data_IF_680221389466
#
_entry.id   IF_680221389466
#
_cell.length_a   1.000
_cell.length_b   1.000
_cell.length_c   1.000
_cell.angle_alpha   90.00
_cell.angle_beta   90.00
_cell.angle_gamma   90.00
#
_symmetry.space_group_name_H-M   'P 1'
#
loop_
_entity.id
_entity.type
_entity.pdbx_description
1 polymer ?
#
# COMPACT_ATOMS: atom_id res chain seq x y z
N UNK A 1 -0.44 -82.93 -2.46
CA UNK A 1 -0.89 -81.93 -1.39
C UNK A 1 -0.31 -80.78 -1.37
N UNK A 2 0.37 -80.38 -2.35
CA UNK A 2 1.59 -79.32 -2.79
C UNK A 2 1.13 -78.08 -3.76
N UNK A 3 -0.28 -78.12 -4.02
CA UNK A 3 -1.09 -77.04 -4.93
C UNK A 3 -1.64 -75.66 -4.46
N UNK A 4 -1.64 -76.06 -3.20
CA UNK A 4 -2.38 -74.99 -2.32
C UNK A 4 -1.33 -73.48 -1.70
N UNK A 5 -0.26 -74.39 -1.61
CA UNK A 5 0.99 -73.62 -0.70
C UNK A 5 0.93 -72.36 -1.82
N UNK A 6 1.60 -72.54 -3.10
CA UNK A 6 1.77 -71.36 -3.70
C UNK A 6 1.20 -70.62 -3.83
N UNK A 7 -0.21 -71.00 -4.04
CA UNK A 7 -1.65 -69.67 -4.73
C UNK A 7 -1.50 -68.96 -3.01
N UNK A 8 -1.49 -69.47 -2.07
CA UNK A 8 -1.49 -68.69 -1.08
C UNK A 8 -0.60 -67.29 -0.32
N UNK A 9 0.43 -67.59 -1.45
CA UNK A 9 1.97 -67.12 -1.07
C UNK A 9 1.64 -65.75 -2.17
N UNK A 10 0.91 -66.23 -3.04
CA UNK A 10 0.48 -64.81 -4.30
C UNK A 10 -0.52 -63.99 -3.63
N UNK A 11 -1.71 -64.62 -3.30
CA UNK A 11 -2.45 -63.50 -2.29
C UNK A 11 -1.78 -62.79 -1.17
N UNK A 12 -1.17 -63.41 -0.22
CA UNK A 12 -0.12 -62.70 0.51
C UNK A 12 0.83 -61.66 0.22
N UNK A 13 1.11 -61.52 -0.88
CA UNK A 13 2.03 -60.83 -1.86
C UNK A 13 1.62 -59.46 -2.30
N UNK A 14 0.08 -60.15 -3.12
CA UNK A 14 -0.52 -58.89 -3.71
C UNK A 14 -1.21 -58.14 -2.43
N UNK A 15 -2.00 -59.14 -1.44
CA UNK A 15 -2.30 -57.95 -0.28
C UNK A 15 -1.33 -57.05 0.46
N UNK A 16 -0.31 -57.37 0.84
CA UNK A 16 1.18 -56.55 0.96
C UNK A 16 1.29 -55.52 0.03
N UNK A 17 1.52 -55.74 -1.20
CA UNK A 17 1.76 -54.84 -2.02
C UNK A 17 0.40 -53.99 -2.14
N UNK A 18 -0.65 -54.01 -2.22
CA UNK A 18 -1.37 -53.65 -2.26
C UNK A 18 -1.81 -52.49 -0.61
N UNK A 19 -1.43 -52.98 0.18
CA UNK A 19 -1.48 -52.26 1.71
C UNK A 19 -0.22 -51.51 1.64
N UNK A 20 1.29 -51.81 1.02
CA UNK A 20 1.65 -50.92 0.98
C UNK A 20 1.49 -49.55 -0.20
N UNK A 21 0.96 -49.72 -0.91
CA UNK A 21 0.49 -48.84 -2.14
C UNK A 21 -0.82 -47.54 -1.65
N UNK A 22 -1.43 -48.01 -0.34
CA UNK A 22 -2.25 -47.80 -0.06
C UNK A 22 -1.76 -46.64 0.89
N UNK A 23 -0.28 -46.59 1.33
CA UNK A 23 0.25 -45.62 3.07
C UNK A 23 0.73 -44.70 2.05
N UNK A 24 1.16 -45.02 0.12
CA UNK A 24 1.80 -43.71 -0.07
C UNK A 24 0.31 -42.60 -0.54
N UNK A 25 -0.68 -42.39 -0.04
CA UNK A 25 -1.49 -41.77 -0.39
C UNK A 25 -1.78 -40.39 0.17
N UNK A 26 -1.22 -40.21 1.58
CA UNK A 26 -1.44 -39.32 3.01
C UNK A 26 -0.58 -38.07 2.53
N UNK A 27 -0.72 -37.86 1.56
CA UNK A 27 -0.80 -36.32 1.30
C UNK A 27 -1.06 -35.34 2.19
N UNK A 28 -0.27 -35.06 2.70
CA UNK A 28 0.00 -33.76 3.71
C UNK A 28 -0.45 -32.63 3.33
N UNK A 29 -1.93 -32.55 3.16
CA UNK A 29 -2.62 -31.12 2.64
C UNK A 29 -2.42 -29.88 3.55
N UNK A 30 -1.46 -28.83 3.22
CA UNK A 30 -1.22 -27.76 4.36
C UNK A 30 -2.75 -26.68 4.10
N UNK A 31 -3.62 -27.36 5.46
CA UNK A 31 -4.60 -26.34 5.56
C UNK A 31 -4.07 -24.68 6.05
N UNK A 32 -4.89 -24.18 5.05
CA UNK A 32 -4.44 -22.30 5.56
C UNK A 32 -5.61 -21.97 6.96
N UNK A 33 -5.19 -22.01 7.97
CA UNK A 33 -6.12 -21.54 9.14
C UNK A 33 -5.82 -19.79 8.55
N UNK A 34 -6.95 -19.07 8.47
CA UNK A 34 -7.08 -17.30 8.74
C UNK A 34 -7.73 -16.60 9.88
N UNK A 35 -7.18 -16.19 10.58
CA UNK A 35 -7.38 -15.34 11.38
C UNK A 35 -7.55 -13.89 11.44
N UNK A 36 -8.46 -13.11 11.95
CA UNK A 36 -8.51 -11.52 11.81
C UNK A 36 -7.50 -11.18 12.70
N UNK A 37 -6.79 -10.13 12.61
CA UNK A 37 -5.68 -9.44 13.62
C UNK A 37 -6.12 -8.37 13.48
N UNK A 38 -6.02 -7.38 14.48
CA UNK A 38 -5.98 -5.90 14.88
C UNK A 38 -5.21 -4.96 14.01
N UNK A 39 -5.90 -4.64 12.96
CA UNK A 39 -5.00 -3.73 12.02
C UNK A 39 -3.93 -2.73 12.54
N UNK A 40 -3.57 -2.24 13.83
CA UNK A 40 -2.48 -1.97 14.24
C UNK A 40 -1.62 -2.86 14.97
N UNK A 41 -1.68 -4.19 14.61
CA UNK A 41 -0.64 -4.93 15.27
C UNK A 41 0.35 -5.34 14.17
N UNK A 42 1.68 -5.17 14.42
CA UNK A 42 2.64 -5.39 13.22
C UNK A 42 2.97 -6.57 12.98
N UNK A 43 2.75 -7.43 11.83
CA UNK A 43 2.99 -8.77 11.53
C UNK A 43 3.90 -8.67 10.22
N UNK A 44 4.76 -8.97 10.34
CA UNK A 44 6.14 -8.94 8.87
C UNK A 44 6.73 -10.24 9.04
N UNK A 45 5.50 -11.04 8.07
CA UNK A 45 5.89 -12.44 7.51
C UNK A 45 7.16 -12.50 6.48
N UNK A 46 7.07 -11.19 5.40
CA UNK A 46 8.50 -11.11 4.67
C UNK A 46 9.37 -9.69 4.95
N UNK A 47 10.25 -9.65 4.13
CA UNK A 47 11.25 -8.41 4.61
C UNK A 47 10.53 -7.38 3.22
N UNK A 48 9.59 -7.54 2.55
CA UNK A 48 8.84 -6.83 1.64
C UNK A 48 8.21 -6.10 2.20
N UNK A 49 7.91 -4.62 1.59
CA UNK A 49 7.38 -3.94 2.13
C UNK A 49 5.67 -4.00 2.34
N UNK A 50 5.34 -3.93 3.43
CA UNK A 50 4.06 -4.52 4.20
C UNK A 50 3.35 -2.90 4.72
N UNK A 51 1.72 -3.21 5.06
CA UNK A 51 1.49 -2.20 5.64
C UNK A 51 1.86 -1.37 7.19
N UNK A 52 2.39 -1.96 7.69
CA UNK A 52 3.34 -0.61 8.65
C UNK A 52 4.10 -0.01 8.44
N UNK A 53 4.72 -0.55 7.63
CA UNK A 53 5.98 0.21 6.62
C UNK A 53 5.28 1.35 5.71
N UNK A 54 4.04 0.96 5.26
CA UNK A 54 3.59 2.30 4.72
C UNK A 54 2.93 3.63 5.76
N UNK A 55 2.15 2.77 7.21
CA UNK A 55 1.67 3.94 8.50
C UNK A 55 2.92 4.42 8.44
N UNK A 56 4.28 3.56 9.05
CA UNK A 56 5.19 4.70 9.88
C UNK A 56 5.73 5.48 8.98
N UNK A 57 6.04 5.03 7.22
CA UNK A 57 6.41 6.20 6.54
C UNK A 57 5.28 7.36 6.62
N UNK A 58 4.17 7.17 6.31
CA UNK A 58 3.51 8.09 6.08
C UNK A 58 3.25 9.30 7.10
N UNK A 59 2.93 7.97 8.64
CA UNK A 59 2.87 9.29 9.72
C UNK A 59 4.18 10.60 9.69
N UNK A 60 5.58 10.15 9.76
CA UNK A 60 6.66 10.58 9.66
C UNK A 60 6.57 11.78 8.49
N UNK A 61 6.55 11.46 7.48
CA UNK A 61 6.20 12.32 6.32
C UNK A 61 5.34 13.76 6.29
N UNK A 62 4.16 13.20 6.93
CA UNK A 62 2.98 14.16 7.81
C UNK A 62 3.27 14.85 8.55
N UNK A 63 3.67 14.78 9.66
CA UNK A 63 4.00 15.33 10.80
C UNK A 63 5.10 16.46 10.08
N UNK A 64 6.28 15.52 10.02
CA UNK A 64 7.32 16.78 9.22
C UNK A 64 6.81 18.21 8.24
N UNK A 65 5.78 17.44 7.30
CA UNK A 65 4.92 18.46 5.97
C UNK A 65 4.42 18.84 6.77
N UNK A 66 3.54 19.33 7.99
CA UNK A 66 2.54 20.06 8.34
C UNK A 66 3.07 20.58 9.65
N UNK A 67 4.50 20.71 10.19
CA UNK A 67 5.33 21.72 10.37
C UNK A 67 6.13 22.26 10.11
N UNK A 68 6.16 22.14 8.54
CA UNK A 68 7.37 22.72 7.75
C UNK A 68 6.43 24.72 7.11
N UNK A 69 7.26 25.50 7.28
CA UNK A 69 6.82 26.49 7.38
C UNK A 69 5.75 26.86 6.03
N UNK A 70 5.58 26.32 4.97
CA UNK A 70 4.86 26.64 3.80
C UNK A 70 2.91 26.86 4.29
N UNK A 71 2.80 26.53 5.09
CA UNK A 71 1.33 26.57 5.65
C UNK A 71 1.49 28.17 5.84
N UNK A 72 2.71 28.45 7.05
CA UNK A 72 2.01 29.66 7.71
C UNK A 72 2.59 30.66 6.88
N UNK A 73 3.60 30.57 6.05
CA UNK A 73 3.69 31.36 4.50
C UNK A 73 2.52 31.37 3.55
N UNK A 74 1.81 30.47 3.10
CA UNK A 74 0.79 30.91 2.72
C UNK A 74 -0.40 31.58 3.53
N UNK A 75 -0.35 31.18 4.68
CA UNK A 75 -1.41 32.02 5.58
C UNK A 75 -1.11 33.53 5.68
N UNK A 76 -0.12 33.76 5.50
CA UNK A 76 0.35 35.05 5.87
C UNK A 76 0.42 35.62 4.63
N UNK A 77 -0.32 34.90 3.12
CA UNK A 77 -0.73 35.59 2.07
C UNK A 77 -2.28 35.54 1.77
N UNK A 78 -2.73 34.54 2.13
CA UNK A 78 -4.15 34.40 2.53
C UNK A 78 -4.83 33.98 4.04
N UNK A 79 -4.98 35.18 4.40
CA UNK A 79 -5.17 34.63 5.85
C UNK A 79 -6.61 34.17 5.84
N UNK A 80 -7.58 34.04 4.73
CA UNK A 80 -9.09 33.51 4.95
C UNK A 80 -9.28 32.37 4.11
N UNK A 81 -7.94 31.70 4.05
CA UNK A 81 -7.80 30.37 2.87
C UNK A 81 -7.02 29.44 3.45
N UNK A 82 -7.43 28.07 3.60
CA UNK A 82 -6.68 27.35 3.34
C UNK A 82 -6.05 26.71 2.42
N UNK A 83 -4.58 26.15 2.43
CA UNK A 83 -3.89 26.07 1.53
C UNK A 83 -4.45 24.11 0.64
N UNK A 84 -4.79 24.62 -0.40
CA UNK A 84 -5.23 22.90 -1.17
C UNK A 84 -3.92 22.59 -1.82
N UNK A 85 -4.11 21.41 -1.92
CA UNK A 85 -3.10 20.48 -2.21
C UNK A 85 -3.56 19.66 -3.37
N UNK A 86 -2.72 19.17 -4.42
CA UNK A 86 -3.50 18.12 -5.15
C UNK A 86 -2.35 16.77 -4.89
N UNK A 87 -2.75 15.47 -5.63
CA UNK A 87 -1.72 14.74 -5.57
C UNK A 87 -1.38 14.76 -7.11
N UNK A 88 -0.07 14.65 -7.58
CA UNK A 88 0.15 15.14 -8.91
C UNK A 88 0.88 13.45 -9.66
N UNK A 89 1.77 13.26 -9.02
CA UNK A 89 2.65 11.58 -8.93
C UNK A 89 3.34 11.01 -7.93
N UNK A 90 3.04 9.91 -7.30
CA UNK A 90 3.95 9.06 -6.51
C UNK A 90 3.89 7.75 -6.98
N UNK A 91 5.25 7.82 -7.68
CA UNK A 91 6.02 6.76 -8.52
C UNK A 91 6.62 5.49 -7.66
N UNK A 92 6.37 4.14 -7.89
CA UNK A 92 6.78 2.89 -7.37
C UNK A 92 7.66 2.53 -8.58
N UNK A 93 9.13 2.75 -7.86
CA UNK A 93 10.81 2.71 -8.81
C UNK A 93 11.11 1.14 -8.22
N UNK A 94 10.74 0.86 -7.23
CA UNK A 94 11.10 -0.45 -6.24
C UNK A 94 11.03 -1.58 -7.24
N UNK A 95 12.17 -2.65 -6.56
CA UNK A 95 11.65 -4.20 -7.11
C UNK A 95 10.43 -4.94 -6.85
N UNK A 96 9.50 -4.41 -6.22
CA UNK A 96 8.29 -4.97 -5.52
C UNK A 96 7.01 -4.57 -6.30
N UNK A 97 5.98 -4.77 -5.93
CA UNK A 97 4.69 -3.97 -5.88
C UNK A 97 4.00 -3.75 -4.88
N UNK A 98 4.09 -2.26 -4.76
CA UNK A 98 4.03 -1.77 -3.56
C UNK A 98 2.29 -0.75 -4.38
N UNK A 99 1.39 -1.06 -3.39
CA UNK A 99 -0.06 -0.37 -3.51
C UNK A 99 0.64 0.97 -3.05
N UNK A 100 1.14 1.99 -3.87
CA UNK A 100 0.97 3.36 -3.52
C UNK A 100 -0.32 4.22 -3.27
N UNK A 101 -1.05 3.64 -3.99
CA UNK A 101 -2.53 4.39 -3.78
C UNK A 101 -2.74 4.50 -1.78
N UNK A 102 -2.94 3.59 -1.59
CA UNK A 102 -3.00 3.16 -0.04
C UNK A 102 -2.07 4.42 0.80
N UNK A 103 -0.70 3.91 0.62
CA UNK A 103 0.04 5.17 1.46
C UNK A 103 -0.45 6.56 0.94
N UNK A 104 -0.26 6.93 -0.69
CA UNK A 104 -1.17 8.27 -0.66
C UNK A 104 -2.41 8.69 -0.10
N UNK A 105 -3.47 7.50 -0.08
CA UNK A 105 -4.98 7.92 1.27
C UNK A 105 -4.40 8.15 2.36
N UNK A 106 -3.32 7.04 3.08
CA UNK A 106 -3.07 7.82 4.48
C UNK A 106 -2.44 8.98 4.42
N UNK A 107 -1.71 9.28 3.87
CA UNK A 107 -1.19 11.08 4.02
C UNK A 107 -2.21 11.96 3.32
N UNK A 108 -2.71 11.84 2.93
CA UNK A 108 -4.19 12.77 2.34
C UNK A 108 -5.41 12.58 3.65
N UNK A 109 -5.54 11.86 4.28
CA UNK A 109 -6.74 11.22 5.63
C UNK A 109 -6.12 12.20 6.51
N UNK A 110 -4.79 12.19 6.86
CA UNK A 110 -3.64 12.67 7.81
C UNK A 110 -4.01 13.97 7.94
N UNK A 111 -3.65 14.81 7.01
CA UNK A 111 -3.16 16.42 5.81
C UNK A 111 -4.86 16.76 6.32
N UNK A 112 -6.03 15.92 6.28
CA UNK A 112 -7.31 16.64 6.26
C UNK A 112 -7.83 16.69 7.53
N UNK A 113 -7.83 15.44 7.95
CA UNK A 113 -7.97 15.64 9.52
C UNK A 113 -7.27 16.04 10.77
N UNK A 114 -5.89 16.80 10.07
CA UNK A 114 -5.01 18.10 10.79
C UNK A 114 -6.07 18.97 10.97
N UNK A 115 -6.70 19.61 9.79
CA UNK A 115 -7.34 21.03 9.52
C UNK A 115 -6.67 21.59 9.43
N UNK A 116 -5.48 21.68 8.81
CA UNK A 116 -4.59 22.81 8.57
C UNK A 116 -3.98 22.92 6.89
N UNK A 117 -4.44 22.15 6.02
CA UNK A 117 -4.56 21.93 4.71
C UNK A 117 -6.15 21.16 4.52
N UNK A 118 -6.09 21.01 3.09
CA UNK A 118 -7.47 20.66 1.89
C UNK A 118 -6.30 19.53 0.99
N UNK A 119 -7.73 18.56 0.17
CA UNK A 119 -7.05 17.99 -0.96
C UNK A 119 -8.09 18.06 -1.75
N UNK A 120 -7.46 18.84 -3.24
CA UNK A 120 -8.27 18.57 -4.28
C UNK A 120 -8.90 17.20 -4.53
N UNK A 121 -9.98 16.68 -4.78
CA UNK A 121 -10.01 15.84 -5.71
C UNK A 121 -9.42 15.44 -6.79
N UNK A 122 -9.13 14.23 -6.82
CA UNK A 122 -8.56 13.21 -8.27
C UNK A 122 -9.44 14.48 -9.45
N UNK A 123 -8.71 13.96 -10.59
CA UNK A 123 -9.09 14.04 -11.52
C UNK A 123 -10.43 13.48 -11.99
N UNK A 124 -10.25 12.31 -12.06
CA UNK A 124 -11.16 11.09 -12.06
C UNK A 124 -12.43 11.08 -11.11
N UNK A 125 -12.35 11.25 -9.69
CA UNK A 125 -13.26 12.49 -9.07
C UNK A 125 -13.76 13.68 -9.55
N UNK A 126 -12.80 14.38 -10.00
CA UNK A 126 -13.90 15.83 -10.43
C UNK A 126 -14.75 15.53 -11.81
N UNK A 127 -13.97 14.58 -12.51
CA UNK A 127 -15.52 13.81 -13.76
C UNK A 127 -16.14 13.78 -12.82
N UNK A 128 -16.42 12.82 -12.31
CA UNK A 128 -17.51 11.78 -11.77
C UNK A 128 -18.66 13.35 -11.17
N UNK A 129 -17.74 14.11 -10.39
CA UNK A 129 -18.74 15.42 -9.72
C UNK A 129 -19.17 16.33 -10.73
N UNK A 130 -18.39 16.73 -11.58
CA UNK A 130 -19.14 18.05 -13.07
C UNK A 130 -20.14 16.36 -13.81
N UNK A 131 -19.68 15.52 -13.89
CA UNK A 131 -21.41 14.94 -14.15
C UNK A 131 -22.36 14.43 -13.17
N UNK A 132 -22.16 15.03 -12.41
CA UNK A 132 -23.39 14.71 -11.03
C UNK A 132 -24.32 16.08 -11.33
N UNK A 133 -23.24 17.03 -11.29
CA UNK A 133 -23.35 18.85 -11.50
C UNK A 133 -24.25 18.99 -12.86
N UNK A 134 -23.85 18.59 -14.32
CA UNK A 134 -24.77 18.30 -14.79
C UNK A 134 -25.85 17.51 -14.89
N UNK A 135 -26.08 16.62 -14.19
CA UNK A 135 -27.52 16.01 -13.70
C UNK A 135 -28.15 16.88 -13.11
N UNK A 136 -27.90 17.62 -12.30
CA UNK A 136 -28.81 18.26 -11.18
C UNK A 136 -29.10 19.63 -11.62
N UNK A 137 -28.22 19.93 -13.07
CA UNK A 137 -28.97 21.37 -13.83
C UNK A 137 -30.32 20.78 -14.36
N UNK A 138 -30.38 19.26 -15.15
CA UNK A 138 -31.59 18.69 -15.67
C UNK A 138 -32.11 18.42 -14.43
N UNK A 139 -32.50 18.02 -13.32
CA UNK A 139 -33.32 17.14 -12.94
C UNK A 139 -33.56 17.64 -11.39
N UNK A 140 -32.59 18.30 -10.95
CA UNK A 140 -32.74 19.13 -9.59
C UNK A 140 -33.54 20.43 -9.18
N UNK A 141 -34.23 20.38 -8.06
CA UNK A 141 -34.70 21.62 -8.29
C UNK A 141 -33.64 22.91 -8.13
N UNK A 142 -34.68 24.13 -8.04
CA UNK A 142 -33.47 25.12 -8.67
C UNK A 142 -32.93 25.64 -7.22
N UNK A 143 -33.70 25.13 -5.51
CA UNK A 143 -33.40 25.30 -4.14
C UNK A 143 -32.18 24.28 -4.05
N UNK A 144 -32.32 23.40 -4.92
CA UNK A 144 -31.01 22.74 -4.32
C UNK A 144 -29.94 22.14 -5.03
N UNK A 145 -29.89 22.49 -5.97
CA UNK A 145 -29.20 22.08 -7.38
C UNK A 145 -27.35 23.11 -6.86
N UNK A 146 -26.49 22.50 -6.76
CA UNK A 146 -25.36 23.41 -7.13
C UNK A 146 -25.04 24.19 -7.99
N UNK A 147 -24.09 25.23 -8.02
CA UNK A 147 -23.85 26.36 -9.12
C UNK A 147 -22.40 25.47 -9.69
N UNK A 148 -22.24 25.32 -11.12
CA UNK A 148 -21.14 25.30 -11.62
C UNK A 148 -20.01 26.24 -11.96
N UNK A 149 -18.55 25.73 -12.13
CA UNK A 149 -17.89 26.78 -12.19
C UNK A 149 -17.21 27.24 -10.86
N UNK A 150 -17.47 26.61 -9.62
CA UNK A 150 -17.09 26.99 -8.05
C UNK A 150 -16.47 26.40 -7.70
N UNK A 151 -15.32 25.16 -8.67
CA UNK A 151 -14.17 24.71 -8.17
C UNK A 151 -13.11 25.51 -7.33
N UNK A 152 -12.44 24.94 -6.54
CA UNK A 152 -11.48 25.49 -5.93
C UNK A 152 -10.10 24.87 -6.99
N UNK A 153 -9.11 25.76 -7.34
CA UNK A 153 -7.98 25.08 -7.52
C UNK A 153 -6.74 24.73 -6.72
N UNK A 154 -6.12 23.81 -6.95
CA UNK A 154 -4.97 23.39 -5.54
C UNK A 154 -3.76 24.81 -5.63
N UNK A 155 -3.36 24.58 -4.74
CA UNK A 155 -1.83 25.95 -4.44
C UNK A 155 -0.87 25.02 -4.95
N UNK A 156 -1.06 23.49 -4.17
CA UNK A 156 0.33 22.97 -3.85
C UNK A 156 -0.05 21.20 -5.17
N UNK A 157 1.17 21.20 -5.58
CA UNK A 157 1.08 19.67 -5.84
C UNK A 157 2.05 18.36 -4.92
N UNK A 158 2.00 17.51 -4.34
CA UNK A 158 2.26 16.25 -3.63
C UNK A 158 2.73 15.44 -5.07
N UNK A 159 4.19 15.46 -4.81
CA UNK A 159 4.55 14.19 -5.70
C UNK A 159 5.69 13.16 -5.00
N UNK A 160 6.42 12.14 -5.66
CA UNK A 160 7.93 11.55 -5.10
C UNK A 160 7.43 10.31 -5.95
N UNK A 161 8.32 9.54 -4.74
CA UNK A 161 9.07 7.94 -5.59
C UNK A 161 9.56 6.92 -4.48
N UNK A 162 8.78 5.91 -4.58
CA UNK A 162 9.58 4.71 -3.55
C UNK A 162 10.48 3.91 -4.28
N UNK A 163 11.56 4.28 -3.76
CA UNK A 163 12.78 3.26 -4.23
C UNK A 163 13.35 2.26 -3.31
N UNK A 164 13.65 1.03 -4.18
CA UNK A 164 14.29 -0.21 -3.31
C UNK A 164 15.70 -0.47 -3.52
N UNK A 165 16.35 -1.11 -3.04
CA UNK A 165 17.82 -1.90 -3.03
C UNK A 165 17.52 -2.94 -2.50
N UNK A 166 18.14 -4.00 -3.15
CA UNK A 166 18.21 -5.49 -2.46
C UNK A 166 19.95 -5.77 -2.48
N UNK A 167 20.16 -6.31 -1.72
CA UNK A 167 21.62 -7.03 -1.30
C UNK A 167 21.32 -8.29 -0.92
N UNK A 168 22.08 -9.42 -1.32
CA UNK A 168 21.85 -10.78 -1.22
C UNK A 168 23.12 -11.19 -1.12
N UNK A 169 23.26 -12.19 0.03
CA UNK A 169 24.53 -13.32 -0.47
C UNK A 169 24.43 -14.32 0.86
N UNK A 170 24.20 -15.27 0.33
CA UNK A 170 24.35 -16.90 1.37
C UNK A 170 23.36 -16.92 2.14
N UNK A 171 21.93 -17.01 1.63
CA UNK A 171 21.16 -16.63 1.83
C UNK A 171 20.46 -15.99 3.11
N UNK A 172 21.14 -14.84 3.29
CA UNK A 172 21.10 -13.37 3.94
C UNK A 172 20.43 -12.46 2.40
N UNK A 173 19.71 -11.60 3.13
CA UNK A 173 19.17 -10.59 2.42
C UNK A 173 18.86 -9.05 3.36
N UNK A 174 19.39 -8.23 2.82
CA UNK A 174 19.37 -6.63 2.88
C UNK A 174 17.95 -6.12 1.78
N UNK A 175 16.81 -5.36 2.79
CA UNK A 175 16.26 -4.47 1.68
C UNK A 175 16.13 -3.63 1.92
N UNK A 176 16.61 -2.14 1.17
CA UNK A 176 16.90 -1.24 1.73
C UNK A 176 15.33 -0.38 0.77
N UNK A 177 14.44 0.60 1.09
CA UNK A 177 13.79 1.44 0.98
C UNK A 177 13.92 2.56 1.06
N UNK A 178 13.52 3.69 -0.19
CA UNK A 178 13.57 4.90 0.34
C UNK A 178 12.49 5.49 -0.53
N UNK A 179 11.77 6.41 0.29
CA UNK A 179 10.81 7.06 -0.04
C UNK A 179 10.59 8.66 0.31
N UNK A 180 10.89 9.21 -1.22
CA UNK A 180 11.18 10.70 -1.30
C UNK A 180 9.28 11.30 -1.50
N UNK A 181 9.50 12.26 -1.09
CA UNK A 181 7.93 13.31 -1.63
C UNK A 181 8.72 14.74 -1.47
N UNK A 182 8.06 15.25 -2.06
CA UNK A 182 8.23 17.05 -2.18
C UNK A 182 6.75 17.30 -2.52
N UNK A 183 6.62 18.80 -2.22
CA UNK A 183 5.65 19.44 -2.16
C UNK A 183 5.94 20.67 -3.02
N UNK A 184 5.29 21.04 -4.26
CA UNK A 184 5.54 22.03 -5.27
C UNK A 184 4.48 23.33 -5.43
N UNK A 185 4.61 24.43 -5.08
CA UNK A 185 4.02 25.71 -5.43
C UNK A 185 3.52 25.72 -6.71
N UNK A 186 2.16 25.59 -6.80
CA UNK A 186 1.81 25.58 -8.21
C UNK A 186 1.70 26.78 -9.33
N UNK A 187 2.35 28.04 -8.42
CA UNK A 187 2.19 29.34 -9.20
C UNK A 187 3.12 29.20 -9.51
N UNK A 188 4.52 29.23 -8.37
CA UNK A 188 6.19 29.94 -9.01
C UNK A 188 6.71 28.66 -9.07
N UNK A 189 6.22 27.50 -9.45
CA UNK A 189 6.82 26.04 -9.61
C UNK A 189 8.04 25.58 -8.82
N UNK A 190 7.77 26.06 -6.86
CA UNK A 190 8.92 26.35 -6.54
C UNK A 190 8.74 25.22 -5.73
N UNK A 191 10.07 24.32 -5.06
CA UNK A 191 9.75 23.35 -4.22
C UNK A 191 9.56 23.62 -2.87
N UNK A 192 8.57 23.56 -2.56
CA UNK A 192 8.26 24.59 -0.65
C UNK A 192 8.77 23.91 0.20
N UNK A 193 8.75 22.21 0.20
CA UNK A 193 8.89 21.25 1.04
C UNK A 193 9.62 19.90 0.27
N UNK A 194 10.07 19.32 0.92
CA UNK A 194 10.58 17.83 0.58
C UNK A 194 11.06 17.06 1.65
N UNK A 195 11.25 15.48 2.23
CA UNK A 195 11.44 14.69 3.04
C UNK A 195 11.94 13.14 2.42
N UNK A 196 12.55 12.81 3.11
CA UNK A 196 13.13 11.26 2.57
C UNK A 196 12.84 11.17 3.71
N UNK A 197 12.30 9.59 3.78
CA UNK A 197 12.30 8.71 4.93
C UNK A 197 13.07 6.71 4.04
N UNK A 198 13.66 6.42 5.01
CA UNK A 198 14.31 5.06 4.92
C UNK A 198 13.81 3.85 6.10
N UNK A 199 13.66 2.91 5.20
CA UNK A 199 13.41 1.77 5.76
C UNK A 199 14.73 0.33 5.54
N UNK A 200 15.16 -0.30 6.36
CA UNK A 200 16.27 -1.20 6.16
C UNK A 200 15.55 -2.90 6.50
N UNK A 201 15.59 -3.40 6.00
CA UNK A 201 14.73 -4.65 6.75
C UNK A 201 15.92 -6.12 6.12
N UNK A 202 15.96 -6.83 6.73
CA UNK A 202 17.13 -8.00 6.81
C UNK A 202 15.97 -9.09 7.45
N UNK A 203 16.39 -10.11 6.30
CA UNK A 203 16.07 -11.37 6.19
C UNK A 203 17.51 -12.52 6.47
N UNK A 204 17.13 -13.61 7.18
CA UNK A 204 18.00 -14.74 6.57
C UNK A 204 17.54 -16.32 6.49
N UNK A 205 17.49 -16.94 5.74
CA UNK A 205 17.07 -18.01 5.31
C UNK A 205 17.49 -19.26 5.93
N UNK A 206 17.12 -19.67 7.47
CA UNK A 206 17.45 -20.97 8.24
C UNK A 206 17.40 -21.99 7.12
N UNK A 207 18.87 -22.40 6.71
CA UNK A 207 19.14 -23.48 6.00
C UNK A 207 18.64 -24.94 7.12
N UNK A 208 17.47 -25.66 6.91
CA UNK A 208 17.51 -27.06 7.98
C UNK A 208 18.70 -27.91 7.17
N UNK A 209 19.70 -27.81 8.14
CA UNK A 209 20.36 -29.37 8.05
C UNK A 209 19.87 -30.36 8.58
N UNK A 210 19.69 -31.37 7.42
CA UNK A 210 18.83 -33.24 8.03
C UNK A 210 20.04 -33.39 9.01
#
# INVERSE_FOLDING_TARGET
MTINFLQTSKHILLAVFVLSLVTLVSGCGKSVEVARVESGKEVALTDKWNDEDSRLVAEEMINDMLSYPWIGQFKQRFPDKDPLVTVQRVRNKSHEHIAVETFVNDIKRAVIRSGKAGFIATREERQDTRAELADQDMNASAETRMERGEEDGANFALSGTINSIVDQLDGQRVTFYQVDLKLINLQTAVEVWNNTEKIKKFSERKSFAL
#
